data_IF_873152341505
#
_entry.id   IF_873152341505
#
_cell.length_a   1.000
_cell.length_b   1.000
_cell.length_c   1.000
_cell.angle_alpha   90.00
_cell.angle_beta   90.00
_cell.angle_gamma   90.00
#
_symmetry.space_group_name_H-M   'P 1'
#
loop_
_entity.id
_entity.type
_entity.pdbx_description
1 polymer ?
#
# COMPACT_ATOMS: atom_id res chain seq x y z
N UNK A 1 -23.81 -20.23 41.95
CA UNK A 1 -24.65 -18.95 41.67
C UNK A 1 -23.45 -18.05 40.62
N UNK A 2 -23.76 -18.36 39.15
CA UNK A 2 -23.23 -17.55 38.19
C UNK A 2 -23.58 -16.61 38.09
N UNK A 3 -23.62 -15.36 38.16
CA UNK A 3 -23.82 -13.78 38.15
C UNK A 3 -24.74 -14.02 36.12
N UNK A 4 -25.79 -12.92 36.42
CA UNK A 4 -26.50 -13.17 34.87
C UNK A 4 -25.71 -12.44 33.84
N UNK A 5 -24.80 -12.07 33.44
CA UNK A 5 -23.85 -11.37 32.59
C UNK A 5 -22.20 -11.21 32.75
N UNK A 6 -21.18 -12.63 32.23
CA UNK A 6 -20.43 -12.40 31.82
C UNK A 6 -20.37 -12.11 30.60
N UNK A 7 -19.00 -10.66 31.33
CA UNK A 7 -19.28 -9.54 30.62
C UNK A 7 -18.26 -9.78 28.84
N UNK A 8 -17.84 -10.91 28.78
CA UNK A 8 -17.17 -11.31 27.22
C UNK A 8 -18.32 -12.01 26.29
N UNK A 9 -19.53 -12.36 26.74
CA UNK A 9 -20.16 -13.17 26.04
C UNK A 9 -21.00 -12.78 24.77
N UNK A 10 -20.58 -12.92 23.47
CA UNK A 10 -21.26 -12.67 22.65
C UNK A 10 -22.19 -13.51 22.17
N UNK A 11 -23.21 -12.88 21.71
CA UNK A 11 -24.68 -13.46 21.34
C UNK A 11 -24.92 -13.24 19.81
N UNK A 12 -25.73 -14.57 19.48
CA UNK A 12 -25.89 -14.04 17.70
C UNK A 12 -27.08 -14.33 17.25
N UNK A 13 -28.07 -13.65 16.88
CA UNK A 13 -29.16 -13.56 16.28
C UNK A 13 -28.72 -14.89 14.60
N UNK A 14 -29.41 -15.69 14.73
CA UNK A 14 -29.89 -16.84 13.56
C UNK A 14 -31.06 -16.72 13.00
N UNK A 15 -31.08 -16.92 11.66
CA UNK A 15 -31.80 -17.08 10.78
C UNK A 15 -32.79 -18.21 11.15
N UNK A 16 -34.04 -18.50 10.55
CA UNK A 16 -34.58 -19.72 9.78
C UNK A 16 -33.40 -20.84 9.26
N UNK A 17 -32.39 -20.83 8.30
CA UNK A 17 -31.77 -21.31 7.89
C UNK A 17 -30.40 -21.55 8.43
N UNK A 18 -30.35 -21.10 9.76
CA UNK A 18 -29.21 -21.40 10.95
C UNK A 18 -27.95 -20.49 11.03
N UNK A 19 -28.28 -19.28 9.99
CA UNK A 19 -26.92 -18.53 9.72
C UNK A 19 -26.97 -17.19 10.40
N UNK A 20 -25.86 -16.97 11.40
CA UNK A 20 -25.70 -16.00 11.98
C UNK A 20 -26.00 -14.43 10.80
N UNK A 21 -26.86 -13.65 11.65
CA UNK A 21 -27.19 -12.75 10.72
C UNK A 21 -27.09 -10.99 11.72
N UNK A 22 -26.93 -10.88 13.00
CA UNK A 22 -26.16 -10.10 13.70
C UNK A 22 -25.49 -10.96 15.14
N UNK A 23 -24.91 -10.05 15.75
CA UNK A 23 -24.22 -10.23 16.66
C UNK A 23 -24.68 -9.34 18.22
N UNK A 24 -25.20 -9.59 19.31
CA UNK A 24 -25.84 -8.86 20.01
C UNK A 24 -24.66 -8.87 21.17
N UNK A 25 -24.01 -7.98 21.37
CA UNK A 25 -22.79 -7.23 22.51
C UNK A 25 -23.30 -6.34 23.51
N UNK A 26 -22.49 -7.03 24.80
CA UNK A 26 -22.58 -5.89 25.52
C UNK A 26 -22.29 -4.41 25.20
N UNK A 27 -22.66 -3.50 26.21
CA UNK A 27 -22.81 -1.94 25.53
C UNK A 27 -21.12 -1.61 25.61
N UNK A 28 -20.47 -1.99 26.56
CA UNK A 28 -18.91 -2.33 27.40
C UNK A 28 -18.05 -2.78 26.30
N UNK A 29 -18.28 -3.89 25.73
CA UNK A 29 -17.20 -4.69 24.74
C UNK A 29 -17.66 -3.67 23.33
N UNK A 30 -18.70 -3.20 23.26
CA UNK A 30 -18.87 -2.46 22.08
C UNK A 30 -18.19 -1.25 22.02
N UNK A 31 -17.99 -0.40 22.88
CA UNK A 31 -17.46 0.89 23.59
C UNK A 31 -15.81 0.36 23.30
N UNK A 32 -15.17 -0.80 23.68
CA UNK A 32 -13.96 -1.01 23.81
C UNK A 32 -13.39 -1.11 22.19
N UNK A 33 -14.16 -2.20 21.77
CA UNK A 33 -14.45 -2.42 19.95
C UNK A 33 -13.81 -0.84 19.02
N UNK A 34 -15.13 0.00 19.32
CA UNK A 34 -15.02 1.50 19.07
C UNK A 34 -13.83 2.49 19.39
N UNK A 35 -13.31 1.92 20.89
CA UNK A 35 -11.94 2.96 20.86
C UNK A 35 -10.93 2.26 20.40
N UNK A 36 -10.82 0.74 20.08
CA UNK A 36 -9.76 0.16 19.10
C UNK A 36 -9.88 0.73 17.85
N UNK A 37 -11.17 0.29 17.29
CA UNK A 37 -11.02 0.81 16.22
C UNK A 37 -10.31 2.50 15.81
N UNK A 38 -10.60 3.67 16.61
CA UNK A 38 -10.09 4.46 16.44
C UNK A 38 -8.40 4.26 17.07
N UNK A 39 -8.19 3.91 18.03
CA UNK A 39 -6.52 3.90 17.60
C UNK A 39 -5.83 3.54 16.26
N UNK A 40 -6.64 2.32 15.99
CA UNK A 40 -6.53 1.59 14.31
C UNK A 40 -6.33 2.62 13.25
N UNK A 41 -7.06 3.62 13.17
CA UNK A 41 -7.81 4.63 12.43
C UNK A 41 -6.99 6.14 12.54
N UNK A 42 -6.50 6.27 13.57
CA UNK A 42 -4.98 7.24 13.60
C UNK A 42 -3.97 7.18 13.33
N UNK A 43 -3.79 5.40 13.34
CA UNK A 43 -2.49 4.95 12.57
C UNK A 43 -2.45 4.91 11.19
N UNK A 44 -3.44 5.59 10.62
CA UNK A 44 -3.58 5.25 8.90
C UNK A 44 -4.51 6.47 8.28
N UNK A 45 -3.74 7.62 8.07
CA UNK A 45 -3.77 8.53 7.19
C UNK A 45 -4.09 7.79 5.75
N UNK A 46 -3.88 5.93 6.01
CA UNK A 46 -3.66 5.67 4.28
C UNK A 46 -5.10 4.95 4.41
N UNK A 47 -6.17 6.09 3.38
CA UNK A 47 -6.87 5.05 2.84
C UNK A 47 -7.12 3.98 2.78
N UNK A 48 -7.72 2.91 2.42
CA UNK A 48 -7.96 1.65 2.08
C UNK A 48 -7.55 1.64 0.87
N UNK A 49 -6.49 1.81 0.48
CA UNK A 49 -5.66 1.97 -1.66
C UNK A 49 -4.65 0.89 -1.65
N UNK A 50 -5.82 -0.28 -2.22
CA UNK A 50 -5.15 -1.94 -2.20
C UNK A 50 -3.98 -1.59 -2.48
N UNK A 51 -3.02 -2.23 -1.47
CA UNK A 51 -1.56 -2.20 -1.75
C UNK A 51 -0.83 -2.79 -2.57
N UNK A 52 0.17 -2.48 -3.85
CA UNK A 52 0.72 -2.92 -4.16
C UNK A 52 2.24 -3.38 -3.57
N UNK A 53 2.64 -4.78 -4.33
CA UNK A 53 4.39 -4.94 -4.20
C UNK A 53 4.83 -4.87 -5.23
N UNK A 54 5.94 -4.16 -5.54
CA UNK A 54 7.34 -4.67 -6.83
C UNK A 54 7.97 -4.81 -6.24
N UNK A 55 8.58 -6.71 -6.12
CA UNK A 55 9.80 -6.77 -6.10
C UNK A 55 10.83 -6.96 -7.39
N UNK A 56 12.07 -6.57 -7.54
CA UNK A 56 13.12 -6.60 -8.65
C UNK A 56 14.64 -6.59 -7.96
N UNK A 57 15.08 -7.91 -8.09
CA UNK A 57 16.76 -8.19 -8.00
C UNK A 57 16.97 -7.91 -6.27
N UNK A 58 17.14 -6.87 -5.96
CA UNK A 58 17.78 -6.88 -4.15
C UNK A 58 16.62 -5.72 -3.66
N UNK A 59 15.89 -5.09 -4.47
CA UNK A 59 14.77 -4.19 -4.22
C UNK A 59 13.36 -4.47 -4.00
N UNK A 60 12.59 -4.03 -2.93
CA UNK A 60 11.36 -4.53 -3.08
C UNK A 60 10.65 -3.09 -2.08
N UNK A 61 9.76 -3.13 -3.28
CA UNK A 61 9.27 -1.66 -2.97
C UNK A 61 7.37 -1.68 -2.79
N UNK A 62 6.74 -1.23 -1.78
CA UNK A 62 5.39 -0.91 -1.40
C UNK A 62 4.72 -0.02 -1.71
N UNK A 63 3.66 0.37 -2.53
CA UNK A 63 2.94 1.55 -2.65
C UNK A 63 1.87 0.96 -3.02
N UNK A 64 1.03 2.11 -3.69
CA UNK A 64 -0.67 2.08 -4.21
C UNK A 64 -0.91 3.47 -4.72
N UNK A 65 -1.31 2.93 -5.98
CA UNK A 65 -2.16 3.46 -7.23
C UNK A 65 -2.95 5.01 -6.30
N UNK A 66 -2.97 6.16 -7.55
CA UNK A 66 -3.55 7.51 -6.71
C UNK A 66 -4.26 8.59 -7.81
N UNK A 67 -5.10 8.62 -8.00
CA UNK A 67 -5.68 9.79 -9.01
C UNK A 67 -6.41 8.60 -10.09
N UNK A 68 -6.75 9.32 -11.01
CA UNK A 68 -7.32 8.56 -11.87
C UNK A 68 -7.48 7.36 -12.27
N UNK A 69 -8.13 6.67 -12.63
CA UNK A 69 -7.63 5.14 -13.46
C UNK A 69 -6.93 5.08 -14.56
N UNK A 70 -7.58 5.99 -15.63
CA UNK A 70 -6.65 6.76 -16.74
C UNK A 70 -5.40 7.05 -16.74
N UNK A 71 -5.17 8.06 -15.70
CA UNK A 71 -3.86 8.57 -15.49
C UNK A 71 -3.18 8.57 -14.14
N UNK A 72 -3.35 6.99 -13.38
CA UNK A 72 -2.62 6.74 -12.45
C UNK A 72 -1.44 7.64 -12.08
N UNK A 73 -1.26 8.58 -10.64
CA UNK A 73 -0.48 8.42 -9.92
C UNK A 73 0.22 7.42 -9.08
N UNK A 74 1.13 7.15 -8.39
CA UNK A 74 1.73 6.08 -7.97
C UNK A 74 2.04 6.72 -6.32
N UNK A 75 1.68 5.93 -5.05
CA UNK A 75 2.68 6.75 -4.05
C UNK A 75 3.53 5.45 -3.49
N UNK A 76 5.08 5.83 -3.33
CA UNK A 76 5.68 4.18 -2.44
C UNK A 76 6.00 4.93 -1.17
N UNK A 77 5.93 4.01 -0.17
CA UNK A 77 5.76 4.19 1.00
C UNK A 77 6.91 4.18 1.47
N UNK A 78 7.42 4.96 2.96
CA UNK A 78 8.49 4.30 3.59
C UNK A 78 8.63 3.11 4.08
N UNK A 79 10.54 2.86 3.87
CA UNK A 79 10.81 1.84 4.27
C UNK A 79 11.18 0.69 2.72
N UNK A 80 10.63 1.53 1.57
CA UNK A 80 10.45 0.58 -0.02
C UNK A 80 12.08 0.78 0.08
N UNK A 81 12.64 0.12 -0.61
CA UNK A 81 14.10 -0.14 -1.13
C UNK A 81 14.34 -0.06 -2.80
N UNK A 82 15.60 0.42 -3.56
CA UNK A 82 15.49 1.15 -4.85
C UNK A 82 16.76 0.43 -5.28
N UNK A 83 17.17 -0.03 -6.29
CA UNK A 83 18.00 -0.83 -6.92
C UNK A 83 19.06 0.41 -6.95
N UNK A 84 20.28 0.48 -6.72
CA UNK A 84 21.61 1.51 -6.92
C UNK A 84 21.71 1.20 -8.78
N UNK A 85 22.08 0.20 -9.00
CA UNK A 85 22.75 -0.10 -10.36
C UNK A 85 21.70 -0.28 -11.78
N UNK A 86 22.19 0.65 -12.79
CA UNK A 86 21.70 0.40 -14.18
C UNK A 86 21.47 1.76 -15.08
N UNK A 87 22.19 3.08 -14.68
CA UNK A 87 22.39 4.33 -15.34
C UNK A 87 21.61 4.18 -16.57
N UNK A 88 22.67 3.28 -17.23
CA UNK A 88 22.96 2.70 -19.07
C UNK A 88 21.47 2.83 -19.85
N UNK A 89 20.44 2.37 -18.96
CA UNK A 89 18.97 2.33 -19.58
C UNK A 89 17.97 3.24 -19.37
N UNK A 90 18.10 3.83 -18.01
CA UNK A 90 17.63 4.92 -17.42
C UNK A 90 17.50 6.30 -18.17
N UNK A 91 15.75 6.84 -18.58
CA UNK A 91 15.22 7.68 -19.18
C UNK A 91 16.25 9.13 -17.99
N UNK A 92 17.04 9.83 -18.97
CA UNK A 92 16.84 11.40 -18.05
C UNK A 92 16.15 11.62 -17.29
N UNK A 93 15.19 11.82 -17.51
CA UNK A 93 13.92 12.60 -16.35
C UNK A 93 14.17 11.20 -14.88
N UNK A 94 14.49 9.98 -15.24
CA UNK A 94 14.21 9.57 -14.01
C UNK A 94 15.92 9.49 -13.43
N UNK A 95 16.91 9.67 -13.44
CA UNK A 95 18.41 10.21 -13.59
C UNK A 95 17.84 11.47 -12.02
N UNK A 96 17.01 12.59 -13.15
CA UNK A 96 17.38 14.03 -12.26
C UNK A 96 16.17 13.77 -11.10
N UNK A 97 15.46 12.74 -11.38
CA UNK A 97 14.28 12.53 -9.99
C UNK A 97 15.12 11.99 -9.28
N UNK A 98 16.25 10.97 -9.58
CA UNK A 98 16.98 10.28 -8.45
C UNK A 98 17.55 10.93 -7.79
N UNK A 99 18.34 12.34 -8.82
CA UNK A 99 19.41 12.87 -7.84
C UNK A 99 18.69 13.81 -6.53
N UNK A 100 17.24 14.50 -7.86
CA UNK A 100 16.43 15.30 -6.66
C UNK A 100 16.03 14.92 -5.43
N UNK A 101 15.52 13.42 -5.62
CA UNK A 101 14.75 12.74 -4.38
C UNK A 101 15.97 12.20 -3.19
N UNK A 102 17.27 12.00 -3.83
CA UNK A 102 18.68 12.33 -2.89
C UNK A 102 18.71 13.69 -2.38
N UNK A 103 18.67 15.05 -3.00
CA UNK A 103 19.01 16.21 -2.05
C UNK A 103 17.59 16.26 -1.44
N UNK A 104 16.36 15.91 -1.28
CA UNK A 104 15.30 16.08 -0.72
C UNK A 104 15.36 14.97 0.45
N UNK A 105 16.32 14.43 0.71
CA UNK A 105 16.49 13.21 1.76
C UNK A 105 15.28 12.26 1.43
N UNK A 106 14.33 12.14 0.65
CA UNK A 106 13.04 11.38 0.43
C UNK A 106 14.01 10.19 0.37
N UNK A 107 14.81 9.87 -0.63
CA UNK A 107 16.14 8.75 -0.65
C UNK A 107 17.44 8.58 0.26
N UNK A 108 17.92 7.69 0.59
CA UNK A 108 19.12 7.72 1.35
C UNK A 108 19.65 6.32 0.72
N UNK A 109 20.72 6.09 0.65
CA UNK A 109 22.01 5.60 -0.13
C UNK A 109 21.89 4.27 0.96
N UNK A 110 21.51 3.24 0.97
CA UNK A 110 21.60 1.76 1.68
C UNK A 110 22.39 0.83 1.16
N UNK A 111 23.75 0.57 1.43
CA UNK A 111 24.43 -0.28 1.01
C UNK A 111 24.73 -0.39 -0.72
N UNK A 112 24.47 -1.06 -1.08
CA UNK A 112 24.38 -1.27 -2.55
C UNK A 112 22.81 -0.62 -3.29
N UNK A 113 21.97 -0.12 -2.53
CA UNK A 113 20.27 -0.04 -2.81
C UNK A 113 20.27 1.83 -2.30
N UNK A 114 19.34 2.08 -2.19
CA UNK A 114 18.83 3.11 -1.58
C UNK A 114 17.31 2.32 -0.98
N UNK A 115 17.18 3.42 0.43
CA UNK A 115 15.77 3.58 1.11
C UNK A 115 14.94 4.61 1.32
N UNK A 116 13.32 4.92 1.31
CA UNK A 116 12.75 5.92 0.90
C UNK A 116 12.62 5.78 2.55
N UNK A 117 12.69 6.92 3.17
CA UNK A 117 12.75 7.78 4.21
C UNK A 117 11.34 8.30 4.65
N UNK A 118 11.02 8.60 3.40
CA UNK A 118 9.16 9.03 3.88
C UNK A 118 8.33 8.82 2.34
N UNK A 119 7.33 8.80 2.56
CA UNK A 119 6.41 8.44 1.54
C UNK A 119 6.65 9.62 0.27
N UNK A 120 6.69 8.83 -1.00
CA UNK A 120 6.79 9.97 -2.20
C UNK A 120 6.06 9.50 -3.18
N UNK A 121 5.23 10.64 -3.67
CA UNK A 121 4.15 10.60 -4.44
C UNK A 121 4.65 10.57 -6.24
N UNK A 122 4.77 9.45 -7.05
CA UNK A 122 5.03 9.96 -7.90
C UNK A 122 3.78 9.83 -9.13
N UNK A 123 4.28 10.85 -10.30
CA UNK A 123 3.42 11.00 -11.14
C UNK A 123 2.46 10.02 -11.72
N UNK A 124 3.38 8.86 -11.86
CA UNK A 124 3.07 7.61 -12.64
C UNK A 124 3.71 6.54 -12.15
N UNK A 125 2.86 5.62 -11.48
CA UNK A 125 3.31 3.76 -11.74
C UNK A 125 4.32 3.59 -12.51
N UNK A 126 4.30 4.27 -13.26
CA UNK A 126 6.08 3.27 -14.10
C UNK A 126 7.00 4.30 -13.94
N UNK A 127 7.02 5.47 -13.39
CA UNK A 127 7.98 6.52 -12.85
C UNK A 127 8.41 5.70 -11.56
N UNK A 128 7.81 5.17 -10.89
CA UNK A 128 8.00 4.75 -9.68
C UNK A 128 8.88 3.45 -10.32
N UNK A 129 8.16 2.44 -10.64
CA UNK A 129 8.92 1.57 -11.19
C UNK A 129 10.33 1.28 -12.10
N UNK A 130 10.66 2.62 -12.19
CA UNK A 130 11.86 2.76 -13.18
C UNK A 130 12.72 3.23 -12.25
N UNK A 131 12.29 4.15 -11.63
CA UNK A 131 13.37 4.18 -10.21
C UNK A 131 13.83 3.73 -9.40
N UNK A 132 13.00 2.24 -8.84
CA UNK A 132 12.83 1.15 -8.34
C UNK A 132 13.76 0.12 -8.66
N UNK A 133 13.48 -0.22 -9.84
CA UNK A 133 14.07 -1.05 -10.95
C UNK A 133 15.64 -0.93 -11.15
N UNK A 134 15.73 0.50 -11.40
CA UNK A 134 16.96 1.12 -12.30
C UNK A 134 17.03 0.91 -13.56
N UNK A 135 16.01 0.17 -14.33
CA UNK A 135 15.84 0.00 -15.98
C UNK A 135 14.29 1.22 -16.17
N UNK A 136 14.01 1.00 -17.47
CA UNK A 136 12.85 0.93 -18.08
C UNK A 136 11.65 0.06 -17.82
N UNK A 137 10.92 0.04 -17.10
CA UNK A 137 10.11 -1.00 -16.35
C UNK A 137 8.62 -0.28 -16.43
N UNK A 138 7.69 -1.05 -16.96
CA UNK A 138 5.97 -0.83 -17.44
C UNK A 138 5.67 -1.05 -15.85
N UNK A 139 5.15 0.04 -15.41
CA UNK A 139 4.47 0.00 -13.97
C UNK A 139 3.41 -0.43 -13.94
N UNK A 140 2.67 -0.42 -14.75
CA UNK A 140 1.17 -1.16 -15.02
C UNK A 140 1.00 -3.13 -15.40
N UNK A 141 2.50 -3.26 -15.25
CA UNK A 141 2.48 -4.73 -14.62
C UNK A 141 3.58 -5.15 -14.02
N UNK A 142 4.14 -3.96 -13.37
CA UNK A 142 5.40 -4.14 -12.50
C UNK A 142 4.76 -4.48 -10.80
N UNK A 143 3.53 -3.56 -10.54
CA UNK A 143 3.01 -3.50 -9.22
C UNK A 143 2.13 -4.63 -9.05
N UNK A 144 1.92 -5.85 -8.29
CA UNK A 144 0.98 -7.03 -8.15
C UNK A 144 0.55 -6.73 -6.32
N UNK A 145 -0.94 -7.06 -6.53
CA UNK A 145 -1.45 -6.47 -5.26
C UNK A 145 -1.78 -7.69 -4.65
N UNK A 146 -2.20 -8.38 -3.58
CA UNK A 146 -2.32 -9.57 -2.63
C UNK A 146 -2.76 -10.80 -3.24
N UNK A 147 -3.35 -10.85 -4.16
CA UNK A 147 -3.81 -12.32 -5.17
C UNK A 147 -2.84 -12.14 -6.55
N UNK A 148 -1.79 -11.43 -6.52
CA UNK A 148 -0.76 -11.35 -7.67
C UNK A 148 -1.28 -11.06 -9.19
N UNK A 149 -2.04 -10.09 -8.53
CA UNK A 149 -2.76 -9.45 -10.15
C UNK A 149 -2.23 -8.48 -9.91
N UNK A 150 -1.90 -7.50 -11.70
CA UNK A 150 -1.01 -6.53 -11.75
C UNK A 150 -2.43 -5.25 -11.52
N UNK A 151 -1.99 -4.03 -11.72
CA UNK A 151 -2.37 -2.45 -11.80
C UNK A 151 -2.85 -2.97 -13.08
N UNK A 152 -2.67 -3.36 -14.62
CA UNK A 152 -3.75 -3.47 -16.04
C UNK A 152 -4.74 -4.21 -15.72
N UNK A 153 -4.71 -5.23 -14.84
CA UNK A 153 -5.55 -6.31 -14.58
C UNK A 153 -6.39 -5.40 -13.75
N UNK A 154 -6.55 -4.40 -12.86
CA UNK A 154 -7.09 -4.26 -12.11
C UNK A 154 -7.46 -2.99 -12.88
N UNK A 155 -7.61 -2.59 -14.39
CA UNK A 155 -8.03 -1.71 -15.53
C UNK A 155 -8.02 -0.37 -15.26
N UNK A 156 -6.10 -0.50 -14.58
CA UNK A 156 -5.56 0.92 -14.73
C UNK A 156 -4.76 0.82 -16.33
N UNK A 157 -4.69 2.15 -16.97
CA UNK A 157 -4.40 2.85 -18.16
C UNK A 157 -5.21 2.59 -19.38
N UNK A 158 -6.03 1.62 -19.11
CA UNK A 158 -7.35 2.18 -20.05
C UNK A 158 -7.81 3.81 -20.56
N UNK A 159 -7.90 4.28 -21.97
CA UNK A 159 -8.50 5.18 -22.08
C UNK A 159 -9.78 4.78 -22.10
N UNK A 160 -10.99 5.28 -21.57
CA UNK A 160 -12.03 5.69 -22.11
C UNK A 160 -12.57 6.42 -23.31
#
# INVERSE_FOLDING_TARGET
MDGPFELSKVNFVIDGDGRKTAAILPIELYQQLLSLRELVVESSQHTISAEYSFSVKQAVAHGYPTGAKNKPGFTVVKGSTANGGGAESLRPAVLALREQLLEDTVLCRQGDGYEFMRDYQFSSPSSAACLIAGNARSGLDAWLDKWGRSLKDRGYGKKR
#
